data_IF_138738985894
#
_entry.id   IF_138738985894
#
_cell.length_a   1.000
_cell.length_b   1.000
_cell.length_c   1.000
_cell.angle_alpha   90.00
_cell.angle_beta   90.00
_cell.angle_gamma   90.00
#
_symmetry.space_group_name_H-M   'P 1'
#
loop_
_entity.id
_entity.type
_entity.pdbx_description
1 polymer ?
#
# COMPACT_ATOMS: atom_id res chain seq x y z
N UNK A 1 13.82 19.74 0.29
CA UNK A 1 12.71 18.58 -0.31
C UNK A 1 13.80 17.28 -0.94
N UNK A 2 13.82 16.10 0.35
CA UNK A 2 14.58 14.94 0.47
C UNK A 2 13.62 14.36 -0.78
N UNK A 3 13.90 14.36 -1.98
CA UNK A 3 13.41 12.68 -2.55
C UNK A 3 14.15 11.74 -1.50
N UNK A 4 13.62 10.98 -0.43
CA UNK A 4 13.82 9.72 0.14
C UNK A 4 13.72 8.67 -0.79
N UNK A 5 15.08 8.53 -1.30
CA UNK A 5 15.39 6.95 -1.91
C UNK A 5 14.71 5.56 -1.67
N UNK A 6 14.34 5.78 -0.36
CA UNK A 6 13.85 4.59 0.94
C UNK A 6 12.45 4.45 0.76
N UNK A 7 11.73 4.71 0.13
CA UNK A 7 10.04 4.71 -0.07
C UNK A 7 10.13 3.19 -1.11
N UNK A 8 10.07 2.20 -0.23
CA UNK A 8 9.55 1.29 -0.42
C UNK A 8 10.47 -0.13 -0.42
N UNK A 9 11.26 -0.39 0.54
CA UNK A 9 11.84 -1.30 0.88
C UNK A 9 11.03 -3.14 0.96
N UNK A 10 9.66 -2.63 0.98
CA UNK A 10 8.77 -3.69 1.28
C UNK A 10 8.67 -4.58 -0.20
N UNK A 11 9.05 -5.82 -0.24
CA UNK A 11 9.38 -7.00 -1.40
C UNK A 11 7.76 -7.87 -0.71
N UNK A 12 7.87 -8.59 -2.24
CA UNK A 12 6.79 -9.96 -2.22
C UNK A 12 7.31 -10.61 -0.39
N UNK A 13 6.22 -11.69 -0.23
CA UNK A 13 5.25 -11.16 -0.33
C UNK A 13 4.35 -10.12 0.45
N UNK A 14 5.20 -8.76 1.30
CA UNK A 14 5.02 -8.07 2.29
C UNK A 14 4.18 -6.91 1.43
N UNK A 15 4.50 -6.65 0.30
CA UNK A 15 3.76 -5.45 -0.63
C UNK A 15 2.51 -6.30 -1.21
N UNK A 16 2.57 -7.24 -1.50
CA UNK A 16 0.95 -7.73 -1.61
C UNK A 16 0.08 -8.05 -1.12
N UNK A 17 0.62 -8.63 0.31
CA UNK A 17 -0.28 -8.58 1.85
C UNK A 17 -0.51 -7.07 2.01
N UNK A 18 0.00 -6.13 1.91
CA UNK A 18 -0.52 -4.79 2.12
C UNK A 18 -1.33 -4.40 1.11
N UNK A 19 -1.06 -4.19 -0.27
CA UNK A 19 -2.52 -4.09 -1.24
C UNK A 19 -3.52 -4.89 -0.87
N UNK A 20 -3.69 -6.41 -0.57
CA UNK A 20 -4.56 -6.61 -0.50
C UNK A 20 -5.95 -6.38 0.91
N UNK A 21 -4.93 -6.38 1.76
CA UNK A 21 -5.18 -5.38 2.92
C UNK A 21 -5.46 -3.71 3.02
N UNK A 22 -5.02 -3.51 2.09
CA UNK A 22 -5.68 -1.67 2.08
C UNK A 22 -6.88 -1.52 0.69
N UNK A 23 -6.90 -2.48 0.16
CA UNK A 23 -8.17 -2.96 -0.64
C UNK A 23 -9.39 -3.05 0.50
N UNK A 24 -9.73 -4.33 1.06
CA UNK A 24 -10.06 -4.77 1.99
C UNK A 24 -10.64 -4.14 3.06
N UNK A 25 -9.91 -2.88 2.94
CA UNK A 25 -10.37 -1.41 4.15
C UNK A 25 -11.21 -0.97 3.38
N UNK A 26 -10.77 -1.03 2.14
CA UNK A 26 -11.72 0.45 1.13
C UNK A 26 -12.99 -0.54 0.82
N UNK A 27 -13.08 -1.86 1.24
CA UNK A 27 -14.26 -3.04 0.76
C UNK A 27 -14.46 -2.81 -1.05
N UNK A 28 -13.26 -2.84 -1.54
CA UNK A 28 -13.06 -2.86 -2.78
C UNK A 28 -12.57 -4.40 -3.43
N UNK A 29 -13.57 -4.46 -4.89
CA UNK A 29 -12.96 -5.79 -5.44
C UNK A 29 -11.68 -5.17 -6.26
N UNK A 30 -10.86 -6.67 -6.68
CA UNK A 30 -10.31 -6.32 -6.99
C UNK A 30 -9.64 -5.42 -8.75
N UNK A 31 -10.86 -5.67 -9.01
CA UNK A 31 -11.05 -4.94 -10.52
C UNK A 31 -11.31 -3.49 -9.83
N UNK A 32 -12.34 -2.95 -8.90
CA UNK A 32 -12.30 -1.86 -8.20
C UNK A 32 -10.95 -1.04 -7.95
N UNK A 33 -10.52 -1.75 -7.26
CA UNK A 33 -8.83 -1.34 -6.59
C UNK A 33 -8.40 -1.43 -7.94
N UNK A 34 -8.13 -1.95 -8.92
CA UNK A 34 -7.44 -1.44 -10.27
C UNK A 34 -7.45 -0.34 -11.10
N UNK A 35 -8.67 -0.46 -10.84
CA UNK A 35 -9.35 1.27 -11.46
C UNK A 35 -9.12 2.35 -10.78
N UNK A 36 -8.84 2.36 -9.47
CA UNK A 36 -8.02 3.11 -9.12
C UNK A 36 -7.01 3.37 -9.04
N UNK A 37 -6.34 2.73 -8.79
CA UNK A 37 -4.88 2.36 -9.04
C UNK A 37 -4.13 2.89 -10.40
N UNK A 38 -5.29 2.73 -11.59
CA UNK A 38 -4.73 3.00 -12.96
C UNK A 38 -4.40 1.69 -13.51
N UNK A 39 -4.04 0.89 -12.91
CA UNK A 39 -3.79 -0.48 -13.75
C UNK A 39 -5.03 -1.35 -13.67
N UNK A 40 -4.71 -2.69 -14.39
CA UNK A 40 -5.61 -4.09 -14.96
C UNK A 40 -5.74 -4.64 -13.63
N UNK A 41 -6.91 -5.30 -13.23
CA UNK A 41 -7.37 -6.36 -12.39
C UNK A 41 -6.11 -7.76 -12.64
N UNK A 42 -5.77 -8.07 -13.41
CA UNK A 42 -4.72 -9.22 -13.27
C UNK A 42 -3.52 -8.57 -12.65
N UNK A 43 -2.93 -7.52 -13.02
CA UNK A 43 -2.24 -6.63 -12.03
C UNK A 43 -1.98 -6.83 -10.76
N UNK A 44 -3.40 -6.44 -9.80
CA UNK A 44 -3.32 -6.30 -8.74
C UNK A 44 -3.63 -7.90 -8.33
N UNK A 45 -4.30 -8.83 -9.02
CA UNK A 45 -3.96 -10.36 -8.87
C UNK A 45 -2.92 -10.83 -8.66
N UNK A 46 -1.67 -10.39 -9.63
CA UNK A 46 -0.47 -11.07 -9.28
C UNK A 46 0.43 -10.29 -8.46
N UNK A 47 -0.36 -9.25 -7.62
CA UNK A 47 0.30 -8.32 -6.72
C UNK A 47 0.06 -9.19 -5.60
N UNK A 48 -1.32 -9.18 -5.44
CA UNK A 48 -1.60 -9.59 -4.08
C UNK A 48 -1.01 -11.30 -3.61
N UNK A 49 -1.15 -11.81 -4.90
CA UNK A 49 -0.70 -13.47 -4.96
C UNK A 49 1.07 -13.43 -5.32
N UNK A 50 2.16 -12.53 -4.90
CA UNK A 50 2.94 -12.73 -4.66
C UNK A 50 3.93 -12.64 -6.33
N UNK A 51 2.98 -13.16 -7.01
CA UNK A 51 3.47 -12.85 -8.44
C UNK A 51 4.16 -12.11 -9.25
N UNK A 52 4.22 -11.20 -8.82
CA UNK A 52 4.97 -9.81 -9.46
C UNK A 52 5.04 -8.64 -7.77
N UNK A 53 6.00 -7.85 -8.26
CA UNK A 53 5.93 -6.79 -7.17
C UNK A 53 5.34 -5.13 -8.16
N UNK A 54 4.85 -4.52 -7.53
CA UNK A 54 4.68 -3.11 -8.24
C UNK A 54 5.87 -2.49 -8.58
N UNK A 55 5.60 -1.47 -9.45
CA UNK A 55 6.53 -0.67 -10.08
C UNK A 55 6.83 0.05 -9.24
N UNK A 56 7.61 1.49 -9.21
CA UNK A 56 7.92 1.92 -8.51
C UNK A 56 6.89 3.52 -8.35
N UNK A 57 6.00 3.45 -9.69
CA UNK A 57 4.63 4.35 -10.02
C UNK A 57 3.66 3.92 -9.05
N UNK A 58 3.11 2.36 -9.16
CA UNK A 58 2.53 2.30 -8.42
C UNK A 58 2.24 1.72 -7.05
N UNK A 59 3.71 2.05 -6.46
CA UNK A 59 4.22 1.99 -5.25
C UNK A 59 3.96 3.56 -4.67
N UNK A 60 4.21 4.57 -5.34
CA UNK A 60 3.77 5.83 -4.81
C UNK A 60 1.74 6.17 -5.04
N UNK A 61 1.40 5.53 -5.58
CA UNK A 61 -0.07 5.55 -5.89
C UNK A 61 -0.59 4.88 -4.55
N UNK A 62 -0.30 3.88 -4.19
CA UNK A 62 -0.04 2.96 -3.06
C UNK A 62 0.17 3.82 -1.53
N UNK A 63 1.44 4.32 -1.34
CA UNK A 63 1.88 4.98 -0.43
C UNK A 63 1.06 5.86 -0.28
N UNK A 64 0.27 6.94 -1.06
CA UNK A 64 -0.37 7.93 -1.50
C UNK A 64 -1.77 8.60 -0.38
N UNK A 65 -2.35 6.66 -1.64
CA UNK A 65 -3.58 6.11 -0.89
C UNK A 65 -3.90 6.27 0.62
N UNK A 66 -2.68 5.32 1.24
CA UNK A 66 -2.27 5.02 2.15
C UNK A 66 -1.99 6.41 3.71
N UNK A 67 -1.67 7.11 3.08
CA UNK A 67 -1.55 8.76 3.27
C UNK A 67 -3.25 9.53 3.47
N UNK A 68 -4.14 9.00 2.33
CA UNK A 68 -5.11 9.72 2.60
C UNK A 68 -5.93 8.97 3.25
N UNK A 69 -6.11 7.88 3.67
CA UNK A 69 -6.95 6.90 4.92
C UNK A 69 -6.41 7.69 5.94
N UNK A 70 -4.90 7.74 6.18
CA UNK A 70 -4.64 8.60 7.66
C UNK A 70 -5.20 9.73 8.15
N UNK A 71 -5.73 10.26 6.91
CA UNK A 71 -6.03 11.51 7.00
C UNK A 71 -7.40 11.32 7.10
N UNK A 72 -8.05 10.60 6.88
CA UNK A 72 -9.81 10.75 6.88
C UNK A 72 -10.14 11.09 7.68
N UNK A 73 -11.87 11.54 7.79
CA UNK A 73 -12.40 11.65 9.01
C UNK A 73 -12.51 11.05 9.53
N UNK A 74 -13.21 9.59 9.17
CA UNK A 74 -12.95 8.22 9.79
C UNK A 74 -12.23 7.21 10.64
N UNK A 75 -12.63 7.47 12.41
CA UNK A 75 -11.66 7.15 12.90
C UNK A 75 -11.21 5.37 12.57
N UNK A 76 -12.44 4.87 12.53
CA UNK A 76 -11.61 3.17 12.06
C UNK A 76 -10.83 3.36 10.48
N UNK A 77 -10.84 4.23 9.59
CA UNK A 77 -9.51 4.01 8.17
C UNK A 77 -8.60 4.89 8.57
N UNK A 78 -8.52 5.50 9.66
CA UNK A 78 -7.39 6.14 10.31
C UNK A 78 -6.76 4.76 11.00
N UNK A 79 -6.92 4.81 11.75
CA UNK A 79 -6.77 3.14 12.76
C UNK A 79 -5.59 2.22 12.01
N UNK A 80 -6.77 2.01 10.97
CA UNK A 80 -6.32 0.68 9.65
C UNK A 80 -5.15 1.16 9.14
N UNK A 81 -4.88 2.54 8.02
CA UNK A 81 -3.85 2.76 8.04
C UNK A 81 -2.92 3.06 8.30
N UNK A 82 -3.41 3.38 9.70
CA UNK A 82 -2.01 3.39 11.11
C UNK A 82 -0.92 2.37 11.12
N UNK A 83 -2.00 1.43 11.40
CA UNK A 83 -1.54 -0.12 11.55
C UNK A 83 -0.89 -0.50 10.60
N UNK A 84 -1.33 -0.75 9.21
CA UNK A 84 -0.64 -1.01 8.01
C UNK A 84 0.40 -0.36 7.83
N UNK A 85 1.01 1.20 8.18
CA UNK A 85 2.00 1.67 8.14
C UNK A 85 3.19 1.09 9.25
N UNK A 86 2.87 1.22 10.44
CA UNK A 86 3.97 0.60 11.41
C UNK A 86 3.95 -1.23 10.95
N UNK A 87 2.93 -1.89 10.28
CA UNK A 87 3.22 -3.42 9.93
C UNK A 87 4.18 -3.71 8.99
N UNK A 88 4.27 -2.82 8.00
CA UNK A 88 4.43 -2.66 6.88
C UNK A 88 5.84 -1.70 6.15
N UNK A 89 5.83 -0.78 6.73
CA UNK A 89 7.18 0.26 6.63
C UNK A 89 7.48 0.94 8.64
N UNK A 90 7.67 -0.61 8.80
CA UNK A 90 8.22 -0.33 10.23
C UNK A 90 9.56 0.58 10.09
N UNK A 91 9.23 1.55 10.64
CA UNK A 91 10.74 2.75 11.22
C UNK A 91 11.43 1.95 11.13
N UNK A 92 12.75 1.39 10.33
CA UNK A 92 14.26 0.99 10.75
C UNK A 92 14.44 2.07 11.93
N UNK A 93 14.83 1.58 13.29
CA UNK A 93 15.63 2.60 14.58
C UNK A 93 17.04 2.61 13.84
N UNK A 94 17.25 4.17 12.84
CA UNK A 94 18.39 4.58 12.31
C UNK A 94 19.05 4.96 13.92
N UNK A 95 19.61 3.37 14.32
CA UNK A 95 20.10 3.45 15.61
C UNK A 95 21.05 1.87 15.43
N UNK A 96 22.28 1.98 15.75
CA UNK A 96 23.54 2.52 16.32
C UNK A 96 24.57 2.08 15.21
#
# INVERSE_FOLDING_TARGET
MAFHQDYLGVRQPAIGQLIRELRQTLQLTQEKFATQLGVTFPTINRWENGHATPSPLALRQIDTLLNQLSESSDATLRKRSQAMREKYFPVRELNA
#
